data_IF_576664225140
#
_entry.id   IF_576664225140
#
_cell.length_a   1.000
_cell.length_b   1.000
_cell.length_c   1.000
_cell.angle_alpha   90.00
_cell.angle_beta   90.00
_cell.angle_gamma   90.00
#
_symmetry.space_group_name_H-M   'P 1'
#
loop_
_entity.id
_entity.type
_entity.pdbx_description
1 polymer ?
#
# COMPACT_ATOMS: atom_id res chain seq x y z
N UNK A 1 4.39 -19.05 -13.76
CA UNK A 1 4.01 -18.70 -13.61
C UNK A 1 4.12 -17.48 -13.59
N UNK A 2 4.00 -17.10 -13.35
CA UNK A 2 3.83 -15.86 -13.97
C UNK A 2 2.98 -15.36 -13.88
N UNK A 3 2.19 -15.49 -13.60
CA UNK A 3 1.22 -15.39 -13.22
C UNK A 3 0.91 -14.05 -12.69
N UNK A 4 0.91 -13.11 -13.28
CA UNK A 4 0.89 -12.03 -13.00
C UNK A 4 -0.14 -11.76 -12.06
N UNK A 5 -1.62 -12.35 -12.98
CA UNK A 5 -2.66 -11.94 -12.55
C UNK A 5 -3.06 -12.05 -10.98
N UNK A 6 -3.04 -12.88 -10.23
CA UNK A 6 -3.30 -13.31 -8.63
C UNK A 6 -2.71 -12.85 -8.17
N UNK A 7 -1.26 -12.32 -8.94
CA UNK A 7 -0.16 -11.94 -7.79
C UNK A 7 -0.02 -10.64 -7.82
N UNK A 8 -0.79 -9.54 -8.55
CA UNK A 8 -0.67 -8.20 -8.47
C UNK A 8 -0.85 -7.34 -7.37
N UNK A 9 -2.14 -7.99 -6.61
CA UNK A 9 -2.56 -7.87 -5.80
C UNK A 9 -1.26 -8.19 -4.21
N UNK A 10 -1.03 -9.40 -4.42
CA UNK A 10 -0.02 -9.64 -3.31
C UNK A 10 1.53 -9.36 -3.41
N UNK A 11 1.45 -8.41 -5.06
CA UNK A 11 2.83 -7.54 -5.18
C UNK A 11 2.48 -6.46 -4.75
N UNK A 12 1.28 -5.76 -4.50
CA UNK A 12 1.73 -4.63 -4.26
C UNK A 12 1.71 -4.65 -2.52
N UNK A 13 0.78 -5.55 -2.27
CA UNK A 13 0.70 -5.89 -0.49
C UNK A 13 2.73 -6.31 -0.04
N UNK A 14 3.24 -7.19 -0.59
CA UNK A 14 4.26 -7.46 -0.22
C UNK A 14 5.27 -6.13 -0.27
N UNK A 15 5.33 -4.93 -1.48
CA UNK A 15 6.27 -4.11 -2.00
C UNK A 15 6.00 -3.14 -0.64
N UNK A 16 4.04 -3.01 -0.44
CA UNK A 16 4.27 -1.69 0.34
C UNK A 16 4.67 -2.43 1.97
N UNK A 17 4.45 -3.54 2.25
CA UNK A 17 4.49 -4.37 3.73
C UNK A 17 6.67 -4.27 3.98
N UNK A 18 7.29 -4.78 2.48
CA UNK A 18 8.76 -4.49 2.78
C UNK A 18 9.33 -3.25 2.83
N UNK A 19 8.63 -2.07 2.04
CA UNK A 19 9.11 -0.93 2.26
C UNK A 19 8.63 0.03 3.46
N UNK A 20 7.46 -0.21 3.94
CA UNK A 20 7.15 0.39 5.05
C UNK A 20 6.73 -0.32 6.28
N UNK A 21 7.73 0.45 7.26
CA UNK A 21 7.96 -0.75 8.29
C UNK A 21 6.53 -0.94 9.41
N UNK A 22 6.56 -2.28 9.99
CA UNK A 22 5.47 -2.47 10.74
C UNK A 22 4.12 -2.72 9.68
N UNK A 23 3.95 -2.57 8.30
CA UNK A 23 2.73 -2.26 7.98
C UNK A 23 1.79 -3.35 7.56
N UNK A 24 0.52 -3.03 7.50
CA UNK A 24 -0.14 -3.83 7.04
C UNK A 24 -1.04 -3.03 5.87
N UNK A 25 -1.08 -3.70 4.64
CA UNK A 25 -1.49 -3.20 3.52
C UNK A 25 -3.06 -4.33 2.96
N UNK A 26 -4.15 -3.90 2.49
CA UNK A 26 -5.00 -4.07 2.31
C UNK A 26 -4.90 -3.79 0.76
N UNK A 27 -4.98 -4.55 -0.04
CA UNK A 27 -5.20 -4.29 -1.61
C UNK A 27 -6.61 -4.59 -1.93
N UNK A 28 -7.19 -4.31 -2.75
CA UNK A 28 -8.33 -4.68 -3.53
C UNK A 28 -8.55 -3.77 -5.28
N UNK A 29 -9.05 -4.85 -5.62
CA UNK A 29 -9.60 -3.89 -6.94
C UNK A 29 -9.05 -4.65 -8.10
N UNK A 30 -8.70 -4.92 -9.58
CA UNK A 30 -8.25 -5.53 -10.30
C UNK A 30 -8.55 -4.58 -12.18
N UNK A 31 -7.96 -5.07 -12.66
CA UNK A 31 -8.20 -4.53 -14.06
C UNK A 31 -6.92 -3.29 -13.95
N UNK A 32 -6.29 -3.13 -13.32
CA UNK A 32 -5.43 -2.43 -13.24
C UNK A 32 -5.71 -0.94 -12.30
N UNK A 33 -6.60 -1.06 -12.07
CA UNK A 33 -6.93 -0.54 -10.87
C UNK A 33 -7.33 -0.67 -9.42
N UNK A 34 -6.86 -0.26 -8.84
CA UNK A 34 -6.71 -0.89 -7.22
C UNK A 34 -6.65 0.32 -6.45
N UNK A 35 -7.07 -0.14 -4.60
CA UNK A 35 -7.69 0.48 -3.61
C UNK A 35 -6.59 -0.12 -2.72
N UNK A 36 -5.97 0.65 -2.09
CA UNK A 36 -5.43 0.46 -1.09
C UNK A 36 -5.30 1.09 0.32
N UNK A 37 -5.36 0.21 1.53
CA UNK A 37 -5.11 0.88 2.80
C UNK A 37 -4.12 0.47 3.24
N UNK A 38 -2.85 1.36 4.04
CA UNK A 38 -2.56 1.01 4.75
C UNK A 38 -2.29 1.22 6.04
N UNK A 39 -2.44 0.30 6.65
CA UNK A 39 -1.66 1.06 8.42
C UNK A 39 -0.41 1.05 8.86
N UNK A 40 0.59 1.78 9.19
CA UNK A 40 1.71 1.40 10.05
C UNK A 40 1.58 2.41 10.75
N UNK A 41 2.93 2.28 12.03
CA UNK A 41 3.27 3.23 13.18
C UNK A 41 4.17 4.24 12.15
N UNK A 42 4.70 3.54 10.93
CA UNK A 42 5.40 4.56 10.49
C UNK A 42 4.69 6.31 9.93
N UNK A 43 3.48 5.77 9.99
CA UNK A 43 2.59 7.11 9.75
C UNK A 43 3.09 8.51 10.69
N UNK A 44 2.84 7.96 11.94
CA UNK A 44 3.06 8.83 13.35
C UNK A 44 3.79 10.12 12.52
N UNK A 45 3.17 11.24 13.36
CA UNK A 45 3.70 12.10 12.94
C UNK A 45 3.86 13.01 11.37
N UNK A 46 3.59 12.13 10.62
CA UNK A 46 3.08 12.39 9.36
C UNK A 46 2.13 13.05 8.87
N UNK A 47 1.78 14.15 7.73
CA UNK A 47 0.56 14.64 7.35
C UNK A 47 -0.08 13.16 6.51
N UNK A 48 -1.23 13.49 5.91
CA UNK A 48 -1.57 12.77 4.95
C UNK A 48 -1.17 12.92 3.32
N UNK A 49 -0.32 13.82 3.09
CA UNK A 49 0.17 13.79 1.59
C UNK A 49 2.00 13.23 2.10
N UNK A 50 2.39 13.38 2.98
CA UNK A 50 3.58 12.66 2.86
C UNK A 50 3.68 11.34 3.37
N UNK A 51 2.40 10.41 3.89
CA UNK A 51 2.11 9.42 4.41
C UNK A 51 1.70 8.59 2.84
N UNK A 52 1.20 9.47 1.83
CA UNK A 52 0.47 9.34 0.77
C UNK A 52 1.53 8.60 0.35
N UNK A 53 3.05 9.46 -0.03
CA UNK A 53 4.36 9.47 -0.55
C UNK A 53 4.93 8.36 -0.33
N UNK A 54 5.12 8.12 0.59
CA UNK A 54 5.73 6.88 1.40
C UNK A 54 5.04 5.71 0.23
N UNK A 55 3.95 5.45 0.57
CA UNK A 55 3.05 3.89 -0.39
C UNK A 55 3.03 4.08 -1.60
N UNK A 56 3.11 5.41 -2.31
CA UNK A 56 3.49 5.65 -3.67
C UNK A 56 4.65 5.23 -4.08
N UNK A 57 6.25 5.53 -3.20
CA UNK A 57 7.43 5.24 -3.32
C UNK A 57 7.39 3.87 -3.38
N UNK A 58 7.14 3.20 -2.29
CA UNK A 58 6.86 1.65 -2.12
C UNK A 58 6.13 0.93 -3.82
N UNK A 59 5.62 1.49 -4.23
CA UNK A 59 5.14 0.59 -5.49
C UNK A 59 5.01 1.70 -6.69
N UNK A 60 5.69 2.51 -6.90
CA UNK A 60 6.33 3.51 -8.04
C UNK A 60 6.79 1.80 -8.92
N UNK A 61 7.60 1.32 -8.75
CA UNK A 61 7.82 -0.20 -9.79
C UNK A 61 6.58 -0.99 -10.48
N UNK A 62 5.67 -0.31 -9.84
CA UNK A 62 4.54 -1.42 -10.54
C UNK A 62 3.78 -0.53 -11.12
N UNK A 63 4.16 0.78 -11.11
CA UNK A 63 3.32 1.94 -12.03
C UNK A 63 3.85 2.20 -13.12
N UNK A 64 5.28 2.19 -13.55
CA UNK A 64 6.36 2.60 -14.19
C UNK A 64 6.34 1.69 -15.62
N UNK A 65 5.97 2.29 -16.58
CA UNK A 65 5.81 1.97 -17.75
C UNK A 65 4.52 1.30 -18.73
N UNK A 66 4.59 1.22 -19.85
CA UNK A 66 3.46 0.73 -20.76
C UNK A 66 2.71 -0.53 -20.09
N UNK A 67 3.64 -1.41 -19.47
CA UNK A 67 3.10 -2.15 -19.49
C UNK A 67 3.11 -2.88 -17.67
N UNK A 68 3.14 -1.27 -17.42
CA UNK A 68 2.63 -1.78 -15.93
C UNK A 68 1.48 -2.65 -15.34
N UNK A 69 1.75 -3.54 -14.43
CA UNK A 69 0.70 -3.76 -13.80
C UNK A 69 -0.57 -3.56 -12.92
N UNK A 70 0.01 -2.33 -12.69
CA UNK A 70 -1.22 -1.12 -12.15
C UNK A 70 -0.81 0.04 -12.56
N UNK A 71 -2.22 0.42 -13.10
CA UNK A 71 -2.58 1.65 -13.86
C UNK A 71 -2.85 2.83 -13.01
N UNK A 72 -3.57 2.74 -12.13
CA UNK A 72 -4.19 3.74 -11.82
C UNK A 72 -4.29 2.72 -9.75
N UNK A 73 -4.44 4.37 -8.78
CA UNK A 73 -4.77 4.19 -7.58
C UNK A 73 -5.92 4.65 -7.35
N UNK A 74 -7.16 3.46 -7.72
CA UNK A 74 -8.14 4.92 -7.24
C UNK A 74 -8.48 5.12 -5.76
N UNK A 75 -7.89 4.67 -4.83
CA UNK A 75 -8.37 5.11 -3.91
C UNK A 75 -7.02 4.78 -2.52
N UNK A 76 -6.22 5.56 -2.05
CA UNK A 76 -5.59 5.18 -1.14
C UNK A 76 -5.51 5.80 0.16
N UNK A 77 -5.61 4.80 1.09
CA UNK A 77 -6.02 5.63 2.56
C UNK A 77 -4.49 5.30 3.53
N UNK A 78 -4.19 5.79 4.50
CA UNK A 78 -3.52 5.69 5.62
C UNK A 78 -3.49 5.73 6.82
N UNK A 79 -3.30 5.42 7.71
CA UNK A 79 -3.21 5.50 9.08
C UNK A 79 -2.30 4.61 9.94
N UNK A 80 -2.45 5.53 11.26
CA UNK A 80 -1.39 4.66 12.37
C UNK A 80 -2.22 3.89 12.82
N UNK A 81 -1.58 2.68 13.78
CA UNK A 81 -2.68 1.20 14.26
C UNK A 81 -3.14 1.89 15.17
N UNK A 82 -4.75 1.57 15.75
CA UNK A 82 -5.39 2.14 16.71
C UNK A 82 -4.68 2.26 18.17
N UNK A 83 -4.89 3.24 18.78
CA UNK A 83 -3.96 3.25 20.21
C UNK A 83 -4.63 2.50 21.05
N UNK A 84 -6.14 2.37 20.94
CA UNK A 84 -6.41 1.89 21.71
C UNK A 84 -5.78 -0.04 22.28
N UNK A 85 -5.15 -0.36 21.38
CA UNK A 85 -4.52 -1.15 21.18
C UNK A 85 -3.42 -1.21 22.61
N UNK A 86 -3.17 -0.33 22.81
CA UNK A 86 -2.31 -0.15 23.59
C UNK A 86 -2.83 0.06 24.66
N UNK A 87 -3.57 0.09 25.06
CA UNK A 87 -4.33 0.10 25.98
C UNK A 87 -4.34 -0.89 26.88
N UNK A 88 -4.46 -0.95 26.29
CA UNK A 88 -4.32 -2.17 27.12
C UNK A 88 -4.24 -1.99 28.67
N UNK A 89 -4.31 -1.42 28.46
CA UNK A 89 -4.11 -1.23 29.29
C UNK A 89 -3.73 -1.59 29.87
#
# INVERSE_FOLDING_TARGET
>A
TTDFKGSVIDALQEAIERQIPNSQAEVSGGGGHFSINVISPAFAGKNMLESQRMVYSAIAHLMAGDAAPVHAVDSLKTKTPPESSSVNV
#
